data_IF_155843840217
#
_entry.id   IF_155843840217
#
_cell.length_a   1.000
_cell.length_b   1.000
_cell.length_c   1.000
_cell.angle_alpha   90.00
_cell.angle_beta   90.00
_cell.angle_gamma   90.00
#
_symmetry.space_group_name_H-M   'P 1'
#
loop_
_entity.id
_entity.type
_entity.pdbx_description
1 polymer ?
#
# COMPACT_ATOMS: atom_id res chain seq x y z
N UNK A 1 0.87 -3.63 18.33
CA UNK A 1 0.94 -5.03 17.55
C UNK A 1 1.96 -5.58 17.28
N UNK A 2 1.76 -6.99 17.61
CA UNK A 2 3.38 -8.24 17.34
C UNK A 2 2.60 -8.42 15.96
N UNK A 3 3.48 -7.97 15.08
CA UNK A 3 3.43 -8.32 14.23
C UNK A 3 5.26 -8.79 13.30
N UNK A 4 4.91 -10.00 13.20
CA UNK A 4 6.58 -10.80 12.52
C UNK A 4 6.37 -10.91 11.62
N UNK A 5 5.97 -12.18 11.55
CA UNK A 5 5.60 -12.65 10.26
C UNK A 5 4.83 -12.60 9.11
N UNK A 6 5.26 -13.07 7.58
CA UNK A 6 4.19 -12.58 6.93
C UNK A 6 2.68 -12.99 7.16
N UNK A 7 2.32 -13.62 7.66
CA UNK A 7 0.95 -14.63 8.30
C UNK A 7 0.34 -13.42 9.50
N UNK A 8 1.20 -12.77 9.86
CA UNK A 8 0.34 -12.03 10.67
C UNK A 8 0.14 -10.51 10.19
N UNK A 9 0.70 -10.26 9.11
CA UNK A 9 0.38 -8.83 8.17
C UNK A 9 -1.07 -9.69 6.87
N UNK A 10 -0.73 -10.23 6.65
CA UNK A 10 -1.83 -10.85 6.15
C UNK A 10 -3.00 -10.41 6.68
N UNK A 11 -4.50 -9.87 6.48
CA UNK A 11 -5.63 -9.60 6.39
C UNK A 11 -6.05 -8.50 7.35
N UNK A 12 -3.99 -7.85 7.30
CA UNK A 12 -4.10 -6.53 7.94
C UNK A 12 -4.93 -5.48 7.31
N UNK A 13 -5.55 -4.08 8.17
CA UNK A 13 -6.44 -3.16 7.36
C UNK A 13 -5.69 -1.88 7.85
N UNK A 14 -5.40 -1.06 6.98
CA UNK A 14 -4.80 -0.08 7.82
C UNK A 14 -5.20 1.37 6.96
N UNK A 15 -5.32 2.64 7.95
CA UNK A 15 -5.40 3.73 7.08
C UNK A 15 -4.10 4.94 7.58
N UNK A 16 -3.47 5.33 6.76
CA UNK A 16 -2.79 6.53 6.93
C UNK A 16 -2.62 7.30 6.79
N UNK A 17 -1.78 8.44 6.95
CA UNK A 17 -1.46 9.66 6.05
C UNK A 17 -0.27 9.68 6.13
N UNK A 18 0.27 10.23 4.80
CA UNK A 18 1.51 10.67 4.14
C UNK A 18 1.98 12.05 4.74
N UNK A 19 2.93 12.23 4.94
CA UNK A 19 3.69 13.45 5.28
C UNK A 19 3.05 14.93 4.42
N UNK A 20 2.72 14.78 3.54
CA UNK A 20 2.03 15.87 2.54
C UNK A 20 0.41 15.81 2.58
N UNK A 21 -0.26 14.91 3.88
CA UNK A 21 -1.46 15.55 3.71
C UNK A 21 -2.49 14.72 3.36
N UNK A 22 -2.03 13.27 2.30
CA UNK A 22 -2.31 12.44 1.44
C UNK A 22 -2.91 11.23 2.10
N UNK A 23 -4.12 11.30 2.60
CA UNK A 23 -5.04 9.83 3.45
C UNK A 23 -5.62 9.20 2.93
N UNK A 24 -4.48 7.66 2.84
CA UNK A 24 -5.21 6.60 2.32
C UNK A 24 -5.21 5.36 3.16
N UNK A 25 -5.78 4.39 2.65
CA UNK A 25 -6.11 3.12 3.02
C UNK A 25 -6.27 1.45 2.09
N UNK A 26 -5.61 0.59 3.02
CA UNK A 26 -4.74 -0.38 2.48
C UNK A 26 -5.62 -1.56 3.08
N UNK A 27 -6.45 -2.73 2.66
CA UNK A 27 -6.58 -3.63 3.31
C UNK A 27 -5.18 -5.07 2.23
N UNK A 28 -4.65 -5.30 3.01
CA UNK A 28 -4.09 -6.71 2.55
C UNK A 28 -4.83 -7.85 2.56
N UNK A 29 -5.50 -8.37 1.25
CA UNK A 29 -6.50 -9.50 1.83
C UNK A 29 -5.74 -10.26 1.92
N UNK A 30 -4.89 -10.93 0.75
CA UNK A 30 -3.88 -12.36 0.90
C UNK A 30 -2.42 -11.63 0.50
N UNK A 31 -1.95 -13.30 0.28
CA UNK A 31 -0.36 -13.15 -0.47
C UNK A 31 -0.25 -12.07 -1.57
N UNK A 32 -0.84 -12.06 -2.11
CA UNK A 32 -1.01 -11.85 -3.74
C UNK A 32 -1.91 -10.32 -4.40
N UNK A 33 -2.92 -10.46 -3.90
CA UNK A 33 -4.46 -9.20 -3.75
C UNK A 33 -4.01 -8.28 -2.09
N UNK A 34 -4.27 -7.24 -2.54
CA UNK A 34 -4.88 -5.99 -2.23
C UNK A 34 -5.77 -5.22 -2.38
N UNK A 35 -7.07 -4.70 -1.42
CA UNK A 35 -8.13 -3.73 -1.88
C UNK A 35 -7.33 -2.39 -1.30
N UNK A 36 -7.64 -1.26 -2.11
CA UNK A 36 -7.33 0.12 -1.25
C UNK A 36 -8.23 1.16 -2.16
N UNK A 37 -8.48 1.89 -0.90
CA UNK A 37 -8.91 3.47 -1.36
C UNK A 37 -7.98 4.74 -1.15
N UNK A 38 -8.71 5.41 -1.48
CA UNK A 38 -7.75 7.07 -1.65
C UNK A 38 -9.02 8.14 -1.00
N UNK A 39 -8.06 8.53 -0.03
CA UNK A 39 -9.44 9.44 0.67
C UNK A 39 -9.21 11.15 0.85
N UNK A 40 -7.99 11.51 0.66
CA UNK A 40 -7.15 12.38 0.22
C UNK A 40 -6.71 13.00 -0.52
N UNK A 41 -6.30 14.01 -1.51
CA UNK A 41 -5.04 14.04 -2.22
C UNK A 41 -5.38 14.19 -4.08
N UNK A 42 -4.24 13.90 -4.66
CA UNK A 42 -4.21 14.35 -6.12
C UNK A 42 -5.88 13.41 -7.05
N UNK A 43 -5.94 12.36 -6.30
CA UNK A 43 -6.94 10.79 -6.48
C UNK A 43 -8.01 10.94 -5.97
N UNK A 44 -8.10 11.60 -4.72
CA UNK A 44 -9.41 11.24 -3.75
C UNK A 44 -10.82 10.91 -4.39
N UNK A 45 -11.35 9.90 -3.43
CA UNK A 45 -12.44 8.90 -3.97
C UNK A 45 -12.05 7.75 -4.47
N UNK A 46 -11.01 7.59 -5.01
CA UNK A 46 -10.04 6.39 -6.27
C UNK A 46 -10.26 5.13 -5.18
N UNK A 47 -10.90 4.13 -5.44
CA UNK A 47 -11.19 2.78 -5.11
C UNK A 47 -10.81 1.83 -5.94
N UNK A 48 -9.62 1.06 -5.34
CA UNK A 48 -9.61 -0.20 -6.39
C UNK A 48 -9.85 -1.29 -5.48
N UNK A 49 -10.47 -2.33 -6.17
CA UNK A 49 -10.37 -4.07 -5.17
C UNK A 49 -10.09 -5.00 -6.51
N UNK A 50 -9.63 -5.85 -5.59
CA UNK A 50 -8.42 -7.09 -6.21
C UNK A 50 -7.15 -6.86 -7.26
N UNK A 51 -6.89 -5.88 -6.49
CA UNK A 51 -5.24 -5.45 -7.12
C UNK A 51 -4.46 -6.50 -6.85
N UNK A 52 -3.41 -6.99 -8.00
CA UNK A 52 -2.64 -8.18 -7.87
C UNK A 52 -1.52 -7.36 -7.48
N UNK A 53 -0.76 -7.80 -6.75
CA UNK A 53 0.99 -7.16 -6.22
C UNK A 53 2.12 -8.39 -5.78
N UNK A 54 2.95 -8.01 -5.98
CA UNK A 54 4.20 -8.49 -5.52
C UNK A 54 4.24 -8.35 -3.53
N UNK A 55 4.11 -9.27 -3.02
CA UNK A 55 4.27 -8.67 -1.53
C UNK A 55 5.28 -9.52 -0.67
N UNK A 56 6.00 -9.33 -0.13
CA UNK A 56 7.53 -9.79 -0.09
C UNK A 56 7.88 -9.29 1.94
N UNK A 57 8.06 -10.61 2.73
CA UNK A 57 8.83 -9.81 3.98
C UNK A 57 10.10 -9.53 3.93
N UNK A 58 11.02 -7.93 4.11
CA UNK A 58 11.98 -8.13 4.01
C UNK A 58 12.83 -8.70 5.42
N UNK A 59 12.11 -8.35 6.48
CA UNK A 59 12.98 -8.93 7.66
C UNK A 59 11.82 -9.07 8.70
N UNK A 60 12.43 -9.27 9.78
CA UNK A 60 11.26 -9.23 11.02
C UNK A 60 10.40 -8.35 11.04
N UNK A 61 8.99 -8.45 10.73
CA UNK A 61 8.16 -7.07 10.86
C UNK A 61 8.54 -5.93 9.80
N UNK A 62 8.81 -5.99 8.90
CA UNK A 62 9.01 -4.96 7.93
C UNK A 62 8.75 -5.77 6.48
N UNK A 63 7.77 -5.38 6.01
CA UNK A 63 6.51 -5.74 4.99
C UNK A 63 7.13 -5.07 3.88
N UNK A 64 7.36 -5.34 2.21
CA UNK A 64 6.71 -4.47 1.09
C UNK A 64 5.73 -5.04 0.04
N UNK A 65 4.78 -4.34 -0.16
CA UNK A 65 4.04 -4.49 -1.22
C UNK A 65 4.30 -3.20 -2.32
N UNK A 66 4.37 -4.06 -3.81
CA UNK A 66 4.79 -3.58 -5.16
C UNK A 66 3.33 -3.90 -6.20
N UNK A 67 3.41 -2.69 -6.75
CA UNK A 67 2.07 -3.25 -7.71
C UNK A 67 2.32 -2.20 -9.45
N UNK A 68 2.27 -2.64 -10.63
CA UNK A 68 1.72 -1.62 -11.16
C UNK A 68 0.41 -1.42 -11.83
N UNK A 69 -0.64 -0.22 -12.11
CA UNK A 69 -1.55 -0.35 -12.32
C UNK A 69 -1.80 0.01 -14.14
N UNK A 70 -3.12 -0.28 -14.22
CA UNK A 70 -3.23 -0.34 -15.62
C UNK A 70 -2.85 1.32 -16.02
N UNK A 71 -3.29 2.65 -15.21
CA UNK A 71 -3.21 3.89 -15.26
C UNK A 71 -1.37 3.96 -15.94
N UNK A 72 -0.81 3.08 -15.62
CA UNK A 72 0.83 3.14 -15.92
C UNK A 72 1.75 3.99 -14.51
N UNK A 73 1.06 3.76 -13.62
CA UNK A 73 1.52 4.27 -12.57
C UNK A 73 1.70 3.26 -11.61
N UNK A 74 3.36 3.04 -11.03
CA UNK A 74 3.91 2.06 -10.70
C UNK A 74 3.74 2.69 -8.93
N UNK A 75 3.83 1.33 -7.77
CA UNK A 75 3.45 1.85 -6.42
C UNK A 75 4.91 0.90 -5.82
N UNK A 76 5.60 1.20 -5.20
CA UNK A 76 6.09 0.52 -3.62
C UNK A 76 5.59 0.85 -2.57
N UNK A 77 5.36 0.12 -1.38
CA UNK A 77 4.92 0.73 -0.12
C UNK A 77 5.90 -0.27 0.88
N UNK A 78 6.28 0.48 1.92
CA UNK A 78 7.24 -0.18 2.54
C UNK A 78 6.16 -0.65 3.96
N UNK A 79 5.66 -1.60 4.99
CA UNK A 79 5.30 -1.09 5.75
C UNK A 79 5.82 -1.65 7.35
N UNK A 80 5.71 -1.05 8.16
CA UNK A 80 6.38 -1.64 9.77
C UNK A 80 5.44 -1.25 10.57
N UNK A 81 4.17 -2.27 10.90
CA UNK A 81 2.72 -2.36 11.69
C UNK A 81 3.69 -1.95 13.44
N UNK A 82 4.71 -2.39 13.88
CA UNK A 82 4.65 -2.32 15.12
C UNK A 82 5.45 -0.90 15.37
N UNK A 83 5.86 -0.12 14.27
CA UNK A 83 6.33 1.14 14.74
C UNK A 83 5.42 2.16 14.25
N UNK A 84 4.35 1.71 13.57
CA UNK A 84 3.02 2.40 13.28
C UNK A 84 3.62 3.25 11.97
N UNK A 85 4.56 2.65 11.21
CA UNK A 85 5.22 3.66 10.10
C UNK A 85 4.74 3.20 8.75
N UNK A 86 4.77 4.09 7.51
CA UNK A 86 4.44 3.42 6.29
C UNK A 86 5.86 4.12 5.41
N UNK A 87 6.11 3.90 5.04
CA UNK A 87 6.91 4.84 3.51
C UNK A 87 6.12 3.65 2.52
N UNK A 88 6.37 5.33 1.24
CA UNK A 88 5.46 4.84 0.21
C UNK A 88 5.79 5.90 -1.19
N UNK A 89 6.39 4.99 -2.34
CA UNK A 89 6.30 5.71 -3.47
C UNK A 89 6.16 5.67 -4.82
N UNK A 90 5.11 6.37 -5.49
CA UNK A 90 4.04 5.99 -6.38
C UNK A 90 5.01 7.00 -7.71
N UNK A 91 4.90 6.37 -8.85
CA UNK A 91 5.68 6.85 -10.14
C UNK A 91 4.42 6.92 -10.55
N UNK A 92 3.45 8.29 -10.67
CA UNK A 92 2.77 8.58 -11.56
C UNK A 92 3.29 8.76 -13.22
N UNK A 93 2.91 8.29 -14.36
CA UNK A 93 2.74 8.44 -15.64
C UNK A 93 2.57 10.08 -16.06
N UNK A 94 3.20 11.08 -16.82
CA UNK A 94 2.74 12.06 -17.45
C UNK A 94 1.77 11.88 -17.94
N UNK A 95 0.91 11.98 -18.16
CA UNK A 95 -0.48 12.07 -18.53
C UNK A 95 -0.35 13.32 -20.42
N UNK A 96 -0.48 12.78 -21.60
CA UNK A 96 -0.68 13.09 -22.26
C UNK A 96 -1.05 14.73 -22.44
N UNK A 97 0.43 15.73 -23.17
CA UNK A 97 -0.10 17.10 -23.31
C UNK A 97 -0.60 17.18 -24.70
#
# INVERSE_FOLDING_TARGET
MDCKTLEDFLGMHFIYTYDNGWEYELYVKNSHTIDYRIHGGMVAGRWVKNQEVDLVQLIEGVFKITWTEPTGTDVALDFMPCEKRVHGMIFFPKLGT
#
